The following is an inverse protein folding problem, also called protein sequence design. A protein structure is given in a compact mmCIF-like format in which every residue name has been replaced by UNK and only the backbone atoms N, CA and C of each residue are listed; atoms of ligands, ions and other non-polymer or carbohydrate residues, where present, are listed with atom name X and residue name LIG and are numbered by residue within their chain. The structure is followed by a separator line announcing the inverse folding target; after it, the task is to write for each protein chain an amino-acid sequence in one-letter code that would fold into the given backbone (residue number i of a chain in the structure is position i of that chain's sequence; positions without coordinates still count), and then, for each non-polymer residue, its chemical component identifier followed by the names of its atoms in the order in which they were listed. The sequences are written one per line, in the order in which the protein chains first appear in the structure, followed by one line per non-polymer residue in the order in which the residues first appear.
data_IF_495466989590
#
_entry.id   IF_495466989590
#
_cell.length_a   1.000
_cell.length_b   1.000
_cell.length_c   1.000
_cell.angle_alpha   90.00
_cell.angle_beta   90.00
_cell.angle_gamma   90.00
#
_symmetry.space_group_name_H-M   'P 1'
#
loop_
_entity.id
_entity.type
_entity.pdbx_description
1 polymer ?
#
# COMPACT_ATOMS: atom_id res chain seq x y z
N UNK A 1 -3.73 -9.19 -24.63
CA UNK A 1 -2.38 -7.93 -23.91
C UNK A 1 -3.60 -6.82 -23.32
N UNK A 2 -4.76 -5.91 -24.07
CA UNK A 2 -5.53 -5.53 -23.61
C UNK A 2 -5.71 -4.85 -22.08
N UNK A 3 -6.34 -6.43 -21.50
CA UNK A 3 -6.47 -6.88 -20.27
C UNK A 3 -5.17 -6.68 -19.27
N UNK A 4 -4.34 -7.26 -19.28
CA UNK A 4 -2.97 -7.10 -18.43
C UNK A 4 -2.79 -5.78 -18.48
N UNK A 5 -2.75 -4.66 -19.33
CA UNK A 5 -2.78 -3.30 -19.58
C UNK A 5 -3.58 -2.46 -18.97
N UNK A 6 -5.14 -2.88 -18.53
CA UNK A 6 -6.16 -2.32 -18.28
C UNK A 6 -5.68 -1.68 -16.95
N UNK A 7 -5.19 -2.64 -15.68
CA UNK A 7 -5.34 -2.02 -14.75
C UNK A 7 -4.27 -0.67 -14.60
N UNK A 8 -3.18 -1.20 -15.50
CA UNK A 8 -1.84 0.28 -15.93
C UNK A 8 -2.98 1.68 -15.91
N UNK A 9 -3.77 1.80 -16.75
CA UNK A 9 -4.91 2.55 -17.45
C UNK A 9 -5.76 3.30 -16.54
N UNK A 10 -6.07 2.46 -15.61
CA UNK A 10 -7.19 2.97 -14.80
C UNK A 10 -6.85 4.03 -13.54
N UNK A 11 -7.27 4.78 -13.26
CA UNK A 11 -7.22 5.72 -12.09
C UNK A 11 -7.23 5.50 -11.01
N UNK A 12 -8.26 4.23 -10.58
CA UNK A 12 -8.39 3.31 -9.29
C UNK A 12 -7.09 3.17 -8.81
N UNK A 13 -5.99 2.32 -10.09
CA UNK A 13 -5.18 1.69 -9.32
C UNK A 13 -4.24 2.66 -8.61
N UNK A 14 -3.99 4.21 -8.94
CA UNK A 14 -3.16 5.10 -8.82
C UNK A 14 -4.07 5.59 -6.92
N UNK A 15 -5.19 5.27 -7.16
CA UNK A 15 -5.87 6.35 -6.10
C UNK A 15 -5.54 5.11 -4.90
N UNK A 16 -5.61 3.83 -5.44
CA UNK A 16 -5.19 2.90 -4.49
C UNK A 16 -3.64 2.77 -3.72
N UNK A 17 -3.24 3.26 -5.05
CA UNK A 17 -1.40 3.25 -4.57
C UNK A 17 -1.31 4.81 -3.22
N UNK A 18 -1.88 5.71 -3.83
CA UNK A 18 -1.94 6.54 -3.22
C UNK A 18 -2.50 7.00 -1.86
N UNK A 19 -3.69 6.04 -1.35
CA UNK A 19 -4.05 5.57 -0.20
C UNK A 19 -3.35 4.88 0.62
N UNK A 20 -2.34 3.86 0.27
CA UNK A 20 -1.40 2.97 0.79
C UNK A 20 -0.21 4.09 1.21
N UNK A 21 0.11 4.87 0.60
CA UNK A 21 1.23 5.67 0.78
C UNK A 21 1.24 6.83 1.74
N UNK A 22 -0.17 7.25 1.74
CA UNK A 22 -0.51 8.26 3.03
C UNK A 22 -0.38 7.78 4.52
N UNK A 23 -0.05 6.77 4.95
CA UNK A 23 0.77 6.40 6.45
C UNK A 23 2.10 6.74 6.08
N UNK A 24 2.18 5.87 4.76
CA UNK A 24 3.86 5.70 4.79
C UNK A 24 4.46 7.52 5.07
N UNK A 25 3.89 8.43 4.38
CA UNK A 25 4.62 9.86 3.91
C UNK A 25 4.67 10.04 5.65
N UNK A 26 3.42 9.65 6.56
CA UNK A 26 3.76 10.11 7.96
C UNK A 26 4.70 9.42 8.67
N UNK A 27 4.78 7.77 8.56
CA UNK A 27 6.44 7.35 9.03
C UNK A 27 7.67 7.90 8.64
N UNK A 28 7.44 8.10 7.16
CA UNK A 28 8.83 8.83 6.43
C UNK A 28 8.81 9.98 7.31
N UNK A 29 8.42 10.70 7.62
CA UNK A 29 8.72 12.35 8.84
C UNK A 29 9.18 11.58 9.83
N UNK A 30 8.24 10.88 10.38
CA UNK A 30 8.84 10.50 11.47
C UNK A 30 10.18 9.80 11.96
N UNK A 31 10.38 8.56 10.78
CA UNK A 31 11.94 7.88 10.76
C UNK A 31 13.01 9.25 10.43
N UNK A 32 12.77 10.07 9.94
CA UNK A 32 13.48 11.62 9.74
C UNK A 32 13.76 12.24 10.79
N UNK A 33 12.60 12.24 11.90
CA UNK A 33 12.30 13.04 13.11
C UNK A 33 14.02 12.30 14.02
N UNK A 34 13.11 11.16 14.01
CA UNK A 34 13.47 9.81 15.82
C UNK A 34 13.66 8.46 14.93
N UNK A 35 15.12 8.51 14.33
CA UNK A 35 15.49 7.55 13.92
C UNK A 35 15.72 5.92 14.52
N UNK A 36 16.12 6.52 15.79
CA UNK A 36 16.37 5.37 16.50
C UNK A 36 15.16 4.66 17.39
N UNK A 37 13.75 5.83 17.10
CA UNK A 37 12.27 5.72 17.08
C UNK A 37 11.77 4.60 16.29
N UNK A 38 12.11 4.00 15.74
CA UNK A 38 10.87 3.71 13.93
C UNK A 38 9.62 2.65 14.59
N UNK A 39 9.34 1.82 15.54
CA UNK A 39 8.11 1.77 15.84
C UNK A 39 7.27 2.83 16.61
N UNK A 40 7.76 3.53 16.85
CA UNK A 40 6.51 4.30 18.11
C UNK A 40 4.80 4.95 17.25
N UNK A 41 5.10 5.37 15.93
CA UNK A 41 3.70 5.63 15.26
C UNK A 41 3.11 4.25 15.20
N UNK A 42 3.68 2.97 14.87
CA UNK A 42 2.86 1.79 15.18
C UNK A 42 2.16 1.93 16.19
N UNK A 43 2.54 1.85 17.68
CA UNK A 43 2.04 1.98 18.89
C UNK A 43 1.26 3.49 19.25
N UNK A 44 1.13 4.35 17.93
CA UNK A 44 0.08 5.45 18.37
C UNK A 44 -1.16 4.98 17.58
N UNK A 45 -1.46 4.29 16.56
CA UNK A 45 -2.48 3.65 15.84
C UNK A 45 -3.48 3.34 16.50
N UNK A 46 -3.05 2.88 17.81
CA UNK A 46 -3.97 2.19 18.90
C UNK A 46 -4.52 2.79 19.40
N UNK A 47 -4.23 3.56 20.08
CA UNK A 47 -5.39 4.90 20.77
C UNK A 47 -6.00 6.06 19.88
N UNK A 48 -5.64 6.12 18.24
CA UNK A 48 -6.06 6.51 17.11
C UNK A 48 -7.64 5.99 16.87
N UNK A 49 -6.93 4.81 16.35
CA UNK A 49 -7.92 3.58 16.19
C UNK A 49 -9.05 3.13 16.97
N UNK A 50 -9.39 3.54 18.05
CA UNK A 50 -9.76 3.58 19.15
C UNK A 50 -11.09 4.79 19.48
N UNK A 51 -10.25 5.87 18.63
CA UNK A 51 -11.71 7.38 18.63
C UNK A 51 -12.56 6.57 17.18
N UNK A 52 -13.63 6.64 18.04
CA UNK A 52 -15.31 6.00 17.16
C UNK A 52 -15.24 7.04 15.98
N UNK A 53 -15.12 8.35 16.02
CA UNK A 53 -14.44 9.16 15.11
C UNK A 53 -13.84 8.99 13.54
N UNK A 54 -12.63 7.99 14.06
CA UNK A 54 -11.73 7.83 12.97
C UNK A 54 -12.59 6.90 12.00
N UNK A 55 -13.22 5.96 12.45
CA UNK A 55 -14.09 5.11 11.44
C UNK A 55 -15.06 6.14 10.26
N UNK A 56 -15.06 6.90 10.64
CA UNK A 56 -16.14 7.63 9.48
C UNK A 56 -14.82 8.25 8.17
N UNK A 57 -13.60 8.81 9.48
CA UNK A 57 -12.52 9.33 8.37
C UNK A 57 -11.84 8.49 7.40
N UNK A 58 -11.84 7.60 7.97
CA UNK A 58 -10.83 6.20 7.00
C UNK A 58 -11.72 5.64 6.37
N UNK A 59 -13.40 5.54 6.49
CA UNK A 59 -14.40 4.80 5.47
C UNK A 59 -14.79 5.87 4.70
N UNK A 60 -14.66 7.21 4.63
CA UNK A 60 -14.90 8.34 3.43
C UNK A 60 -13.77 7.87 2.75
N UNK A 61 -12.21 8.06 3.08
CA UNK A 61 -11.17 7.86 2.55
C UNK A 61 -11.16 6.27 1.99
N UNK A 62 -11.62 5.04 2.31
CA UNK A 62 -11.66 4.31 1.42
C UNK A 62 -12.65 3.77 0.54
N UNK A 63 -13.77 5.10 0.79
CA UNK A 63 -14.80 5.07 -0.21
C UNK A 63 -13.90 5.82 -1.77
N UNK A 64 -13.50 7.08 -1.12
CA UNK A 64 -12.80 7.77 -2.43
C UNK A 64 -11.66 7.48 -2.91
N UNK A 65 -10.85 6.46 -2.81
CA UNK A 65 -9.91 6.34 -3.00
C UNK A 65 -9.65 4.68 -3.34
N UNK A 66 -10.33 3.83 -2.95
CA UNK A 66 -10.30 2.65 -3.33
C UNK A 66 -11.74 1.81 -3.71
N UNK A 67 -12.86 2.81 -3.90
CA UNK A 67 -14.37 2.27 -4.87
C UNK A 67 -14.64 3.68 -5.86
N UNK A 68 -13.75 4.27 -6.10
CA UNK A 68 -14.21 5.69 -6.46
C UNK A 68 -15.57 5.18 -7.97
N UNK A 69 -15.68 4.13 -8.55
CA UNK A 69 -16.55 3.96 -9.44
C UNK A 69 -17.87 3.09 -9.00
N UNK A 70 -17.89 3.35 -7.02
CA UNK A 70 -18.83 2.06 -6.97
C UNK A 70 -19.90 3.16 -6.58
N UNK A 71 -20.96 3.08 -6.93
CA UNK A 71 -21.88 4.19 -6.66
C UNK A 71 -22.79 3.98 -4.49
N UNK A 72 -22.77 2.91 -4.36
CA UNK A 72 -22.97 2.04 -3.34
C UNK A 72 -22.15 1.35 -2.68
N UNK A 73 -20.68 1.70 -2.36
CA UNK A 73 -19.82 0.64 -1.51
C UNK A 73 -20.42 0.52 -0.26
N UNK A 74 -20.52 -0.73 0.09
CA UNK A 74 -20.36 -1.85 1.56
C UNK A 74 -19.76 -1.04 2.41
N UNK A 75 -19.50 0.07 3.12
CA UNK A 75 -18.82 0.31 4.02
C UNK A 75 -20.38 1.38 5.36
N UNK A 76 -19.68 1.29 6.34
CA UNK A 76 -20.01 1.76 7.40
C UNK A 76 -20.29 3.41 7.32
N UNK A 77 -21.33 3.79 8.01
CA UNK A 77 -21.36 5.68 7.42
C UNK A 77 -21.52 6.32 8.67
N UNK A 78 -21.46 5.45 10.17
CA UNK A 78 -22.15 5.78 11.44
C UNK A 78 -20.47 5.64 12.12
N UNK A 79 -20.22 6.57 12.87
CA UNK A 79 -19.24 6.16 14.44
C UNK A 79 -19.50 4.69 14.63
N UNK A 80 -18.24 4.26 15.58
CA UNK A 80 -18.28 3.17 16.05
C UNK A 80 -18.65 3.27 17.39
N UNK A 81 -19.61 2.26 17.45
CA UNK A 81 -20.74 2.80 18.92
C UNK A 81 -19.96 1.48 19.60
N UNK A 82 -19.98 -0.44 19.41
CA UNK A 82 -19.33 -1.32 19.64
C UNK A 82 -17.70 -0.81 19.83
N UNK A 83 -17.23 -1.69 20.76
CA UNK A 83 -15.67 -1.95 20.85
C UNK A 83 -14.99 -2.68 19.94
N UNK A 84 -15.88 -3.83 19.67
CA UNK A 84 -15.66 -4.60 18.38
C UNK A 84 -14.95 -3.77 16.94
N UNK A 85 -15.87 -2.63 16.87
CA UNK A 85 -15.89 -2.14 15.57
C UNK A 85 -14.39 -0.93 15.95
N UNK A 86 -14.58 -0.73 16.98
CA UNK A 86 -13.03 0.39 17.33
C UNK A 86 -11.61 -0.67 17.55
N UNK A 87 -11.39 -1.76 17.69
CA UNK A 87 -10.51 -2.60 17.21
C UNK A 87 -10.37 -3.24 16.07
N UNK A 88 -11.70 -2.79 14.75
CA UNK A 88 -11.57 -3.27 13.92
C UNK A 88 -11.13 -2.02 12.53
N UNK A 89 -11.40 -1.02 13.46
CA UNK A 89 -10.61 0.14 12.87
C UNK A 89 -9.27 0.59 13.10
N UNK A 90 -8.55 -0.49 14.42
CA UNK A 90 -6.80 -0.27 14.48
C UNK A 90 -6.79 -1.27 14.13
N UNK A 91 -7.11 -2.41 13.63
CA UNK A 91 -6.96 -3.81 12.71
C UNK A 91 -6.85 -3.10 11.01
N UNK A 92 -7.25 -2.00 11.04
CA UNK A 92 -7.31 -1.36 9.60
C UNK A 92 -6.16 -0.54 9.52
N UNK A 93 -5.98 0.07 10.52
CA UNK A 93 -5.17 0.65 10.69
C UNK A 93 -3.78 0.52 10.31
N UNK A 94 -3.48 -0.66 10.93
CA UNK A 94 -2.42 -1.67 11.14
C UNK A 94 -2.06 -2.01 9.90
N UNK A 95 -3.03 -2.92 9.61
CA UNK A 95 -3.02 -3.58 8.23
C UNK A 95 -2.76 -2.65 6.64
N UNK A 96 -3.43 -1.06 6.91
CA UNK A 96 -2.91 -0.17 5.51
C UNK A 96 -1.61 -0.04 5.84
N UNK A 97 -1.12 0.84 7.21
CA UNK A 97 0.02 0.68 7.36
C UNK A 97 1.32 -0.49 6.98
N UNK A 98 1.26 -1.12 7.41
CA UNK A 98 2.09 -2.50 6.54
C UNK A 98 1.89 -2.79 5.20
N UNK A 99 0.80 -2.82 4.76
CA UNK A 99 0.54 -3.04 3.40
C UNK A 99 1.29 -1.36 2.29
N UNK A 100 1.25 -0.68 2.99
CA UNK A 100 1.70 0.89 2.99
C UNK A 100 3.27 0.52 2.87
N UNK A 101 3.90 0.35 3.79
CA UNK A 101 5.38 0.08 3.46
C UNK A 101 5.83 -0.90 2.40
N UNK A 102 4.88 -1.97 2.47
CA UNK A 102 4.86 -3.21 1.66
C UNK A 102 5.43 -2.25 -0.11
N UNK A 103 4.23 -1.54 -0.17
CA UNK A 103 4.24 -0.81 -0.91
C UNK A 103 5.23 -0.24 -1.54
N UNK A 104 5.63 0.90 -0.58
CA UNK A 104 6.41 2.09 -0.41
C UNK A 104 8.28 1.54 -1.15
N UNK A 105 8.53 0.45 -0.33
CA UNK A 105 9.80 -0.27 -0.35
C UNK A 105 9.74 -1.01 -1.67
N UNK A 106 8.46 -1.95 -2.14
CA UNK A 106 8.38 -2.64 -3.72
C UNK A 106 9.01 -1.58 -4.55
N UNK A 107 8.23 0.01 -4.26
CA UNK A 107 8.18 1.21 -5.63
C UNK A 107 9.16 1.57 -5.47
N UNK A 108 10.28 1.56 -4.53
CA UNK A 108 11.01 2.07 -4.39
C UNK A 108 12.81 1.06 -4.93
N UNK A 109 12.89 0.08 -4.73
CA UNK A 109 13.45 -1.08 -4.47
C UNK A 109 13.70 -1.48 -6.05
N UNK A 110 12.54 -1.70 -6.68
CA UNK A 110 12.24 -2.62 -7.80
C UNK A 110 12.89 -1.80 -8.67
N UNK A 111 12.73 -0.64 -9.42
CA UNK A 111 13.13 0.50 -9.86
C UNK A 111 14.62 0.07 -9.85
N UNK A 112 15.13 0.67 -8.90
CA UNK A 112 16.28 0.70 -8.85
C UNK A 112 17.01 -1.02 -9.36
N UNK A 113 16.80 -2.15 -8.80
CA UNK A 113 17.17 -3.33 -9.35
C UNK A 113 16.98 -3.22 -11.12
N UNK A 114 15.79 -2.76 -10.99
CA UNK A 114 15.28 -2.85 -13.47
C UNK A 114 16.98 -1.97 -13.63
N UNK A 115 16.93 -1.08 -13.31
CA UNK A 115 17.90 0.02 -13.68
C UNK A 115 19.37 -0.11 -13.65
N UNK A 116 19.79 -0.85 -12.48
CA UNK A 116 20.62 -1.40 -12.10
C UNK A 116 21.14 -2.62 -13.15
N UNK A 117 20.07 -3.70 -13.30
CA UNK A 117 20.21 -4.47 -14.65
C UNK A 117 20.70 -4.23 -16.08
N UNK A 118 19.61 -3.14 -16.11
CA UNK A 118 19.96 -2.73 -17.43
C UNK A 118 21.24 -1.88 -17.73
N UNK A 119 21.53 -0.90 -16.64
CA UNK A 119 23.20 -0.54 -17.05
C UNK A 119 23.74 -1.50 -16.52
N UNK A 120 24.06 -3.05 -16.09
CA UNK A 120 24.93 -3.90 -16.03
C UNK A 120 24.94 -4.76 -18.03
N UNK A 121 23.85 -4.76 -18.46
CA UNK A 121 23.76 -4.82 -19.41
C UNK A 121 24.42 -4.16 -20.66
N UNK A 122 24.80 -2.99 -20.44
CA UNK A 122 25.45 -1.96 -21.42
C UNK A 122 26.52 -1.73 -20.76
N UNK A 123 27.04 -2.50 -20.08
CA UNK A 123 28.71 -2.86 -19.45
C UNK A 123 29.11 -1.47 -18.58
N UNK A 124 27.93 -0.79 -17.80
CA UNK A 124 28.24 -0.23 -16.70
C UNK A 124 28.25 -0.86 -15.51
N UNK A 125 28.80 0.29 -14.62
CA UNK A 125 29.28 -0.55 -13.31
C UNK A 125 28.76 0.52 -12.18
N UNK A 126 27.64 -0.14 -11.63
CA UNK A 126 26.99 0.09 -10.51
C UNK A 126 26.96 -0.02 -8.99
N UNK A 127 26.88 0.64 -8.35
CA UNK A 127 27.26 0.57 -6.96
C UNK A 127 26.47 0.48 -5.89
N UNK A 128 25.29 1.31 -6.90
CA UNK A 128 23.86 1.06 -5.87
C UNK A 128 23.29 -0.51 -4.90
N UNK A 129 23.94 -1.54 -5.60
CA UNK A 129 23.60 -2.85 -5.11
C UNK A 129 25.30 -3.82 -5.66
N UNK A 130 25.38 -3.98 -4.00
CA UNK A 130 26.57 -4.81 -3.97
C UNK A 130 26.27 -6.33 -4.19
N UNK A 131 25.21 -6.85 -4.03
CA UNK A 131 24.73 -8.08 -4.45
C UNK A 131 24.91 -8.07 -5.98
N UNK A 132 24.63 -7.22 -6.97
CA UNK A 132 25.20 -7.74 -8.51
C UNK A 132 26.67 -6.72 -8.93
N UNK A 133 27.71 -6.73 -8.02
CA UNK A 133 28.51 -6.29 -8.41
C UNK A 133 29.67 -7.10 -9.32
N UNK A 134 29.05 -8.06 -9.98
CA UNK A 134 29.78 -8.71 -10.52
C UNK A 134 30.15 -8.48 -12.48
N UNK A 135 30.86 -9.10 -13.32
CA UNK A 135 31.28 -9.38 -14.74
C UNK A 135 30.16 -8.63 -15.51
N UNK A 136 29.58 -7.63 -16.09
CA UNK A 136 28.98 -6.93 -17.08
C UNK A 136 28.31 -8.24 -18.19
N UNK A 137 27.21 -8.64 -18.23
CA UNK A 137 26.52 -10.15 -18.87
C UNK A 137 25.08 -10.02 -19.42
N UNK A 138 25.05 -9.78 -20.87
CA UNK A 138 23.73 -10.01 -22.05
C UNK A 138 22.67 -10.46 -20.95
N UNK A 139 23.25 -11.49 -20.22
CA UNK A 139 21.83 -12.62 -19.29
C UNK A 139 21.32 -11.33 -18.24
N UNK A 140 21.77 -10.47 -17.56
CA UNK A 140 21.31 -9.58 -16.80
C UNK A 140 19.95 -8.52 -17.78
N UNK A 141 19.95 -8.46 -18.95
CA UNK A 141 19.03 -7.83 -19.80
C UNK A 141 17.84 -8.58 -19.66
N UNK A 142 17.87 -9.98 -19.87
CA UNK A 142 16.98 -10.71 -19.56
C UNK A 142 16.34 -10.36 -18.76
N UNK A 143 16.30 -10.55 -17.51
CA UNK A 143 16.34 -10.03 -16.19
C UNK A 143 15.41 -8.92 -15.76
N UNK A 144 16.26 -7.82 -16.62
CA UNK A 144 15.48 -6.60 -16.36
C UNK A 144 13.86 -6.16 -16.51
N UNK A 145 13.28 -7.14 -17.17
CA UNK A 145 11.94 -6.95 -17.34
C UNK A 145 11.32 -7.56 -15.72
N UNK A 146 12.03 -8.71 -15.00
CA UNK A 146 11.42 -9.11 -14.14
C UNK A 146 10.97 -8.52 -12.90
N UNK A 147 11.71 -7.55 -12.33
CA UNK A 147 11.49 -6.68 -11.07
C UNK A 147 10.41 -5.86 -12.05
N UNK A 148 10.07 -5.27 -13.53
CA UNK A 148 9.21 -4.35 -13.59
C UNK A 148 7.61 -4.96 -13.70
N UNK A 149 7.44 -6.45 -14.10
CA UNK A 149 6.61 -7.23 -14.05
C UNK A 149 5.90 -7.00 -12.28
N UNK A 150 6.98 -7.64 -11.19
CA UNK A 150 6.83 -7.53 -10.12
C UNK A 150 6.40 -6.92 -9.26
N UNK A 151 6.66 -5.51 -10.08
CA UNK A 151 6.41 -4.10 -9.90
C UNK A 151 4.79 -4.09 -9.99
N UNK A 152 5.03 -4.03 -11.14
CA UNK A 152 3.06 -4.16 -11.90
C UNK A 152 2.42 -5.49 -10.77
N UNK A 153 2.98 -6.35 -10.65
CA UNK A 153 1.75 -7.49 -9.88
C UNK A 153 1.78 -6.74 -8.42
N UNK A 154 2.19 -6.09 -7.81
CA UNK A 154 2.65 -5.77 -6.38
C UNK A 154 1.56 -4.14 -6.55
N UNK A 155 1.87 -3.57 -6.97
CA UNK A 155 0.69 -2.40 -7.36
C UNK A 155 -0.42 -2.97 -7.05
N UNK A 156 -1.17 -3.43 -8.21
CA UNK A 156 -2.06 -3.92 -8.53
C UNK A 156 -2.92 -5.15 -7.38
N UNK A 157 -2.05 -5.75 -7.11
CA UNK A 157 -2.55 -6.89 -5.85
C UNK A 157 -2.68 -6.11 -4.83
N UNK A 158 -1.62 -5.52 -4.40
CA UNK A 158 -1.73 -4.79 -3.01
C UNK A 158 -3.13 -3.56 -2.78
N UNK A 159 -3.36 -3.21 -4.19
CA UNK A 159 -4.03 -2.35 -4.21
C UNK A 159 -5.89 -3.15 -4.18
N UNK A 160 -6.15 -4.46 -4.55
CA UNK A 160 -7.21 -5.13 -4.49
C UNK A 160 -6.98 -6.49 -2.87
N UNK A 161 -6.03 -6.36 -2.43
CA UNK A 161 -6.13 -6.90 -0.58
C UNK A 161 -6.31 -5.77 -0.33
N UNK A 162 -5.90 -4.75 -0.08
CA UNK A 162 -6.34 -3.48 0.68
C UNK A 162 -7.72 -2.95 -0.02
N UNK A 163 -8.05 -2.92 -0.78
CA UNK A 163 -9.96 -3.09 -1.02
C UNK A 163 -10.65 -4.25 0.13
N UNK A 164 -9.64 -4.82 0.05
CA UNK A 164 -11.00 -6.56 0.43
C UNK A 164 -10.42 -6.31 1.68
N UNK A 165 -9.52 -5.92 2.41
CA UNK A 165 -9.21 -5.58 4.40
C UNK A 165 -10.63 -4.54 4.61
N UNK A 166 -10.35 -3.48 3.66
CA UNK A 166 -11.32 -2.43 3.84
C UNK A 166 -12.92 -2.90 3.77
N UNK A 167 -13.78 -3.32 3.01
CA UNK A 167 -14.29 -4.31 2.97
C UNK A 167 -14.81 -4.94 4.36
N UNK A 168 -14.05 -5.92 4.72
CA UNK A 168 -14.21 -6.59 5.70
C UNK A 168 -13.98 -5.78 6.88
N UNK A 169 -13.19 -4.94 7.40
CA UNK A 169 -12.33 -4.41 8.47
C UNK A 169 -13.43 -3.06 8.65
N UNK A 170 -14.12 -2.80 7.93
CA UNK A 170 -14.79 -0.88 7.58
C UNK A 170 -16.12 -1.35 7.42
N UNK A 171 -16.30 -2.46 6.33
CA UNK A 171 -18.24 -2.71 6.30
C UNK A 171 -19.06 -2.75 7.70
N UNK A 172 -20.58 -3.15 7.40
CA UNK A 172 -21.11 -2.57 8.21
C UNK A 172 -21.02 -3.79 9.42
N UNK A 173 -21.33 -3.46 10.33
CA UNK A 173 -21.16 -4.57 11.83
C UNK A 173 -22.63 -5.06 11.85
N UNK A 174 -23.03 -6.82 12.08
CA UNK A 174 -24.17 -7.11 11.85
C UNK A 174 -25.35 -6.58 12.55
N UNK A 175 -25.12 -5.77 13.85
CA UNK A 175 -26.09 -4.99 14.22
C UNK A 175 -25.84 -3.74 13.18
N UNK A 176 -25.10 -3.09 12.65
CA UNK A 176 -25.40 -1.92 11.60
C UNK A 176 -26.21 -2.50 10.18
N UNK A 177 -26.32 -3.81 10.33
CA UNK A 177 -27.14 -4.54 8.80
C UNK A 177 -28.68 -4.39 9.35
N UNK A 178 -29.24 -4.58 10.77
CA UNK A 178 -30.45 -5.05 11.08
C UNK A 178 -31.39 -4.00 11.35
N UNK A 179 -30.40 -2.78 11.01
CA UNK A 179 -31.26 -1.12 11.22
C UNK A 179 -31.37 -0.44 10.07
#
# INVERSE_FOLDING_TARGET
MVRLLRPLVRGRTYTRLLHLWVPVAALSVWWWVEPELPWVPLLVLVPVGLIPAVRVGEVMQARLLLTPDEADPDFATLPATAWRDRWRTVLWLAVRTLLGGVAAYLTVWLPIVAYTLAARTAGHVTEDLPALSGQPHWFYGLLTPLPLLVLYAAVVGLGEVLTAAARRLLGPSAAERLT
#
